data_IF_997450658925
#
_entry.id   IF_997450658925
#
_cell.length_a   1.000
_cell.length_b   1.000
_cell.length_c   1.000
_cell.angle_alpha   90.00
_cell.angle_beta   90.00
_cell.angle_gamma   90.00
#
_symmetry.space_group_name_H-M   'P 1'
#
loop_
_entity.id
_entity.type
_entity.pdbx_description
1 polymer ?
#
# COMPACT_ATOMS: atom_id res chain seq x y z
N UNK A 1 -6.23 -40.65 -0.84
CA UNK A 1 -7.14 -39.52 0.13
C UNK A 1 -6.67 -37.83 -0.72
N UNK A 2 -8.66 -37.37 -0.48
CA UNK A 2 -9.12 -36.22 -0.52
C UNK A 2 -8.48 -35.04 -0.10
N UNK A 3 -8.47 -33.83 -0.90
CA UNK A 3 -7.83 -32.51 0.00
C UNK A 3 -8.63 -32.08 1.23
N UNK A 4 -8.05 -31.72 2.08
CA UNK A 4 -8.44 -31.52 3.22
C UNK A 4 -9.90 -29.97 2.87
N UNK A 5 -10.38 -29.70 3.54
CA UNK A 5 -11.52 -28.55 2.85
C UNK A 5 -10.91 -27.00 3.28
N UNK A 6 -10.57 -26.37 2.70
CA UNK A 6 -10.11 -25.15 2.65
C UNK A 6 -10.72 -24.62 3.59
N UNK A 7 -10.22 -23.67 4.66
CA UNK A 7 -10.76 -23.00 6.25
C UNK A 7 -11.10 -21.86 5.29
N UNK A 8 -12.58 -21.43 5.69
CA UNK A 8 -12.55 -20.10 4.88
C UNK A 8 -11.24 -18.72 5.39
N UNK A 9 -10.95 -18.40 4.08
CA UNK A 9 -10.52 -16.95 3.86
C UNK A 9 -10.74 -16.10 4.84
N UNK A 10 -9.36 -15.56 6.12
CA UNK A 10 -9.71 -14.95 6.91
C UNK A 10 -9.58 -13.25 5.75
N UNK A 11 -10.57 -12.52 6.46
CA UNK A 11 -11.27 -10.78 6.05
C UNK A 11 -9.81 -9.88 6.37
N UNK A 12 -9.41 -9.00 5.13
CA UNK A 12 -8.65 -8.06 5.17
C UNK A 12 -8.90 -7.18 6.18
N UNK A 13 -8.26 -6.46 7.40
CA UNK A 13 -8.59 -5.60 8.12
C UNK A 13 -8.28 -4.31 7.27
N UNK A 14 -9.13 -3.50 8.31
CA UNK A 14 -9.60 -2.08 7.75
C UNK A 14 -7.69 -1.31 7.42
N UNK A 15 -6.75 -1.37 8.04
CA UNK A 15 -5.43 -1.49 7.83
C UNK A 15 -5.15 -2.01 6.57
N UNK A 16 -4.03 -1.66 6.09
CA UNK A 16 -2.74 -1.82 5.47
C UNK A 16 -2.37 -2.97 5.79
N UNK A 17 -2.52 -4.28 5.59
CA UNK A 17 -2.01 -5.63 6.28
C UNK A 17 -0.73 -6.21 5.96
N UNK A 18 -0.12 -6.41 6.21
CA UNK A 18 1.37 -7.45 5.64
C UNK A 18 1.80 -8.61 6.80
N UNK A 19 2.22 -9.43 6.28
CA UNK A 19 2.92 -10.07 6.94
C UNK A 19 4.58 -9.76 6.30
N UNK A 20 6.02 -10.43 7.49
CA UNK A 20 7.22 -10.73 6.28
C UNK A 20 7.45 -11.58 6.75
N UNK A 21 8.02 -12.55 5.71
CA UNK A 21 8.10 -13.45 5.53
C UNK A 21 9.76 -14.48 6.08
N UNK A 22 9.94 -15.56 6.39
CA UNK A 22 11.16 -15.92 7.18
C UNK A 22 12.15 -15.40 5.41
N UNK A 23 13.32 -14.52 5.73
CA UNK A 23 14.36 -14.62 4.48
C UNK A 23 14.94 -15.89 4.40
N UNK A 24 14.98 -16.63 3.17
CA UNK A 24 15.89 -17.44 2.72
C UNK A 24 17.21 -17.57 2.94
N UNK A 25 17.70 -18.45 3.51
CA UNK A 25 19.08 -18.51 3.64
C UNK A 25 19.85 -19.13 2.51
N UNK A 26 20.47 -18.15 1.33
CA UNK A 26 21.34 -18.81 0.23
C UNK A 26 22.60 -18.83 0.63
N UNK A 27 22.82 -18.92 1.83
CA UNK A 27 24.79 -19.49 2.12
C UNK A 27 25.07 -20.54 2.23
N UNK A 28 24.07 -21.40 1.80
CA UNK A 28 24.26 -23.27 1.82
C UNK A 28 24.79 -23.76 3.09
N UNK A 29 25.15 -22.64 4.47
CA UNK A 29 25.12 -23.04 5.77
C UNK A 29 24.18 -22.67 6.74
N UNK A 30 23.84 -24.04 7.28
CA UNK A 30 22.75 -23.96 8.18
C UNK A 30 22.78 -23.00 9.53
N UNK A 31 24.45 -22.51 9.90
CA UNK A 31 24.86 -21.72 10.85
C UNK A 31 24.48 -20.59 10.67
N UNK A 32 24.30 -20.19 9.43
CA UNK A 32 24.07 -18.96 9.37
C UNK A 32 22.27 -18.28 8.75
N UNK A 33 21.56 -19.56 9.26
CA UNK A 33 20.29 -19.37 9.43
C UNK A 33 19.81 -18.25 10.40
N UNK A 34 20.56 -18.18 11.50
CA UNK A 34 20.09 -16.96 12.79
C UNK A 34 20.05 -15.34 12.04
N UNK A 35 20.71 -15.13 11.31
CA UNK A 35 20.89 -14.29 10.11
C UNK A 35 19.77 -13.66 9.67
N UNK A 36 19.85 -14.66 9.04
CA UNK A 36 18.00 -14.41 7.92
C UNK A 36 17.09 -14.14 8.88
N UNK A 37 16.72 -14.93 9.88
CA UNK A 37 15.63 -15.20 11.12
C UNK A 37 15.79 -13.64 11.70
N UNK A 38 17.07 -12.83 12.25
CA UNK A 38 17.32 -11.49 12.84
C UNK A 38 17.09 -10.52 11.74
N UNK A 39 17.15 -10.87 10.58
CA UNK A 39 16.59 -9.46 9.85
C UNK A 39 15.09 -9.39 9.53
N UNK A 40 14.35 -10.88 9.71
CA UNK A 40 12.88 -11.04 9.27
C UNK A 40 12.72 -10.05 10.72
N UNK A 41 13.29 -10.53 11.86
CA UNK A 41 12.65 -10.15 13.16
C UNK A 41 12.93 -8.69 13.01
N UNK A 42 13.82 -8.07 12.77
CA UNK A 42 14.05 -6.89 12.78
C UNK A 42 13.08 -5.70 12.07
N UNK A 43 12.68 -6.48 10.78
CA UNK A 43 11.89 -5.59 9.93
C UNK A 43 10.26 -5.79 10.54
N UNK A 44 9.86 -7.16 11.15
CA UNK A 44 8.77 -7.29 12.33
C UNK A 44 8.63 -6.02 13.14
N UNK A 45 9.89 -6.01 13.80
CA UNK A 45 9.58 -4.80 14.72
C UNK A 45 9.32 -3.29 14.53
N UNK A 46 10.05 -3.24 13.57
CA UNK A 46 10.47 -1.76 13.16
C UNK A 46 8.47 -1.43 12.25
N UNK A 47 8.30 -2.30 11.61
CA UNK A 47 7.03 -1.99 10.74
C UNK A 47 6.09 -2.46 11.87
N UNK A 48 5.93 -2.77 13.04
CA UNK A 48 4.85 -3.02 14.26
C UNK A 48 5.21 -1.86 15.21
N UNK A 49 5.94 -0.70 14.70
CA UNK A 49 5.88 0.40 15.60
C UNK A 49 4.52 1.17 14.37
N UNK A 50 5.02 0.87 13.39
CA UNK A 50 3.91 2.48 12.56
C UNK A 50 2.49 1.53 13.38
N UNK A 51 1.46 3.04 13.49
CA UNK A 51 -0.15 2.90 13.91
C UNK A 51 -0.82 2.69 12.70
N UNK A 52 0.08 3.30 11.15
CA UNK A 52 -1.08 3.01 9.84
C UNK A 52 -0.77 1.59 9.70
N UNK A 53 0.03 0.24 9.75
CA UNK A 53 -0.03 -0.78 9.50
C UNK A 53 -0.37 -1.95 10.51
N UNK A 54 -1.79 -3.03 9.89
CA UNK A 54 -1.48 -4.00 10.71
C UNK A 54 -0.51 -5.29 10.30
N UNK A 55 0.79 -5.38 11.36
CA UNK A 55 1.64 -6.31 11.46
C UNK A 55 1.12 -7.61 11.75
N UNK A 56 1.20 -8.89 11.00
CA UNK A 56 1.39 -10.52 11.46
C UNK A 56 2.21 -10.70 12.28
N UNK A 57 2.23 -11.49 13.05
CA UNK A 57 3.26 -11.80 14.39
C UNK A 57 4.01 -13.32 13.92
N UNK A 58 5.21 -12.63 14.11
CA UNK A 58 6.00 -13.80 13.60
C UNK A 58 5.94 -15.20 13.48
N UNK A 59 5.77 -15.56 14.46
CA UNK A 59 5.15 -17.08 14.91
C UNK A 59 4.37 -17.52 14.16
N UNK A 60 3.22 -16.63 13.28
CA UNK A 60 2.01 -17.10 12.30
C UNK A 60 3.30 -17.18 11.09
N UNK A 61 3.78 -16.07 10.75
CA UNK A 61 5.28 -16.01 9.20
C UNK A 61 5.76 -17.00 9.26
N UNK A 62 6.53 -17.53 10.54
CA UNK A 62 7.46 -18.53 10.38
C UNK A 62 7.35 -19.99 10.14
N UNK A 63 5.93 -19.86 9.88
CA UNK A 63 5.26 -21.39 9.90
C UNK A 63 5.61 -21.44 8.28
N UNK A 64 6.08 -20.86 7.74
CA UNK A 64 6.21 -20.70 6.25
C UNK A 64 7.66 -20.82 5.72
N UNK A 65 8.53 -21.31 6.90
CA UNK A 65 9.86 -21.41 6.83
C UNK A 65 10.40 -22.80 6.25
N UNK A 66 11.35 -22.55 5.31
CA UNK A 66 11.93 -23.60 4.28
C UNK A 66 10.57 -24.15 3.16
N UNK A 67 9.32 -23.36 3.13
CA UNK A 67 8.40 -24.18 2.18
C UNK A 67 8.36 -23.13 0.76
N UNK A 68 8.17 -23.75 -0.39
CA UNK A 68 8.01 -23.26 -1.50
C UNK A 68 6.60 -23.24 -1.30
N UNK A 69 6.05 -21.41 -1.32
CA UNK A 69 5.19 -20.83 -1.00
C UNK A 69 3.75 -20.25 -2.13
N UNK A 70 3.19 -20.29 -2.86
CA UNK A 70 2.55 -19.14 -3.30
C UNK A 70 2.12 -17.98 -2.08
N UNK A 71 2.80 -17.00 -2.59
CA UNK A 71 2.62 -15.56 -1.66
C UNK A 71 1.18 -15.49 -1.63
N UNK A 72 -0.04 -15.95 -2.82
CA UNK A 72 -1.43 -15.44 -2.78
C UNK A 72 -1.88 -16.78 -1.52
N UNK A 73 -1.39 -17.57 -1.51
CA UNK A 73 -2.03 -18.33 -0.30
C UNK A 73 -1.45 -18.36 1.03
N UNK A 74 -0.02 -17.50 0.93
CA UNK A 74 0.05 -17.05 2.22
C UNK A 74 -0.63 -15.89 2.86
N UNK A 75 -1.04 -15.37 2.05
CA UNK A 75 -1.67 -14.16 2.20
C UNK A 75 -3.50 -14.37 2.70
N UNK A 76 -4.14 -15.30 1.86
CA UNK A 76 -5.30 -15.77 2.59
C UNK A 76 -5.30 -16.72 4.15
N UNK A 77 -3.84 -17.51 4.20
CA UNK A 77 -4.19 -18.24 5.27
C UNK A 77 -3.78 -17.43 6.45
N UNK A 78 -3.04 -16.12 6.31
CA UNK A 78 -2.94 -14.61 7.42
C UNK A 78 -3.34 -13.64 7.35
N UNK A 79 -4.70 -13.35 6.41
CA UNK A 79 -4.97 -12.61 5.96
C UNK A 79 -4.89 -11.09 6.17
N UNK A 80 -3.57 -11.52 5.34
CA UNK A 80 -3.15 -10.20 5.01
C UNK A 80 -2.94 -9.44 3.16
N UNK A 81 -3.11 -8.72 2.82
CA UNK A 81 -2.35 -8.24 1.22
C UNK A 81 -1.53 -8.24 1.04
N UNK A 82 -0.53 -7.68 1.73
CA UNK A 82 0.85 -6.96 1.31
C UNK A 82 1.96 -8.38 2.17
N UNK A 83 2.71 -8.74 1.28
CA UNK A 83 3.92 -9.85 1.77
C UNK A 83 5.14 -9.27 1.50
N UNK A 84 6.19 -9.66 2.77
CA UNK A 84 7.62 -8.64 2.14
C UNK A 84 8.37 -10.21 2.40
N UNK A 85 9.05 -10.70 1.15
CA UNK A 85 9.83 -11.72 0.94
C UNK A 85 11.27 -11.81 0.91
N UNK A 86 11.96 -12.41 1.20
CA UNK A 86 13.56 -11.79 0.80
C UNK A 86 14.37 -13.02 1.15
N UNK A 87 15.85 -13.06 0.63
CA UNK A 87 16.89 -13.83 0.57
C UNK A 87 17.67 -13.38 1.15
N UNK A 88 18.78 -13.96 2.25
CA UNK A 88 20.26 -13.80 2.42
C UNK A 88 21.31 -14.37 1.77
N UNK A 89 22.42 -13.90 1.62
CA UNK A 89 23.30 -14.81 1.30
C UNK A 89 24.63 -13.98 1.32
N UNK A 90 25.36 -14.73 2.52
CA UNK A 90 26.91 -14.17 2.84
C UNK A 90 27.89 -15.26 2.28
N UNK A 91 28.96 -14.78 2.01
CA UNK A 91 29.79 -15.40 1.15
C UNK A 91 31.25 -14.54 1.37
N UNK A 92 32.01 -15.29 2.16
CA UNK A 92 33.26 -14.94 2.83
C UNK A 92 33.05 -13.83 3.64
N UNK A 93 33.86 -12.52 3.41
CA UNK A 93 33.37 -11.23 3.72
C UNK A 93 31.98 -9.96 3.30
N UNK A 94 31.30 -10.41 2.72
CA UNK A 94 30.19 -10.18 1.91
C UNK A 94 29.13 -10.74 2.38
N UNK A 95 27.64 -9.42 2.13
CA UNK A 95 26.56 -10.18 2.57
C UNK A 95 25.71 -9.65 1.76
N UNK A 96 25.14 -10.47 0.74
CA UNK A 96 24.05 -9.72 -0.37
C UNK A 96 22.67 -10.22 0.71
N UNK A 97 21.76 -9.41 0.17
CA UNK A 97 20.02 -9.67 0.78
C UNK A 97 19.60 -8.99 -0.38
N UNK A 98 18.48 -9.67 -0.31
CA UNK A 98 17.42 -8.90 -1.77
C UNK A 98 15.82 -9.08 -0.74
N UNK A 99 15.42 -8.00 -1.04
CA UNK A 99 13.66 -7.61 -0.41
C UNK A 99 12.87 -7.50 -1.13
N UNK A 100 11.41 -8.14 -1.18
CA UNK A 100 10.73 -7.78 -2.09
C UNK A 100 9.22 -7.56 -1.37
N UNK A 101 8.47 -6.27 -2.00
CA UNK A 101 7.48 -5.98 -1.18
C UNK A 101 6.08 -6.92 -2.58
N UNK A 102 5.30 -7.77 -2.23
CA UNK A 102 3.92 -8.31 -3.03
C UNK A 102 2.91 -7.60 -2.30
N UNK A 103 2.06 -7.55 -3.58
CA UNK A 103 0.86 -7.05 -2.73
C UNK A 103 -0.07 -8.55 -3.78
N UNK A 104 -0.04 -9.26 -2.68
CA UNK A 104 -0.54 -10.80 -3.04
C UNK A 104 -2.40 -11.11 -2.92
N UNK A 105 -2.93 -10.16 -3.71
CA UNK A 105 -4.17 -9.98 -4.29
C UNK A 105 -3.91 -10.31 -5.79
N UNK A 106 -3.17 -9.29 -6.70
CA UNK A 106 -2.85 -9.63 -8.01
C UNK A 106 -1.31 -10.55 -7.92
N UNK A 107 -0.94 -10.38 -6.95
CA UNK A 107 0.61 -11.13 -6.98
C UNK A 107 1.32 -10.36 -7.78
N UNK A 108 1.46 -8.94 -7.41
CA UNK A 108 1.86 -8.01 -8.14
C UNK A 108 3.43 -7.54 -7.46
N UNK A 109 4.63 -7.64 -7.79
CA UNK A 109 5.65 -7.00 -6.90
C UNK A 109 5.75 -5.73 -7.10
N UNK A 110 5.41 -4.49 -5.83
CA UNK A 110 5.37 -3.45 -5.97
C UNK A 110 6.93 -2.43 -5.38
N UNK A 111 7.73 -3.65 -5.19
CA UNK A 111 8.94 -3.19 -5.00
C UNK A 111 10.48 -3.77 -4.56
N UNK A 112 11.20 -4.45 -5.03
CA UNK A 112 12.27 -5.24 -5.08
C UNK A 112 13.43 -4.31 -4.93
N UNK A 113 14.63 -4.34 -3.86
CA UNK A 113 15.68 -4.27 -3.75
C UNK A 113 16.96 -5.32 -3.48
N UNK A 114 17.80 -4.79 -3.55
CA UNK A 114 19.27 -5.65 -3.76
C UNK A 114 20.12 -4.86 -2.93
N UNK A 115 20.76 -5.42 -1.74
CA UNK A 115 21.64 -5.02 -0.50
C UNK A 115 23.09 -5.86 -1.01
N UNK A 116 23.83 -4.82 -1.31
CA UNK A 116 25.65 -5.39 -1.49
C UNK A 116 26.28 -5.03 -0.52
N UNK A 117 26.79 -5.22 0.67
CA UNK A 117 27.59 -4.88 2.11
C UNK A 117 28.54 -5.61 2.11
N UNK A 118 29.76 -5.33 2.97
CA UNK A 118 30.97 -6.04 3.70
C UNK A 118 30.10 -6.56 5.08
N UNK A 119 31.01 -7.39 5.69
CA UNK A 119 30.38 -8.13 7.21
C UNK A 119 31.26 -7.57 8.07
N UNK A 120 31.71 -6.82 7.80
CA UNK A 120 32.92 -5.99 8.81
C UNK A 120 32.15 -5.00 9.70
N UNK A 121 30.40 -4.98 9.16
CA UNK A 121 30.06 -4.22 9.69
C UNK A 121 28.48 -4.47 10.26
N UNK A 122 28.38 -5.69 10.15
CA UNK A 122 27.18 -6.54 9.89
C UNK A 122 26.01 -6.33 11.19
N UNK A 123 26.10 -5.58 12.36
CA UNK A 123 25.29 -5.33 13.21
C UNK A 123 25.26 -4.05 12.52
N UNK A 124 26.11 -2.61 12.25
CA UNK A 124 25.28 -1.40 11.53
C UNK A 124 24.89 -1.67 10.20
N UNK A 125 25.12 -2.63 9.49
CA UNK A 125 24.57 -3.38 8.37
C UNK A 125 23.07 -3.93 8.50
N UNK A 126 22.88 -4.35 9.15
CA UNK A 126 21.55 -5.27 10.06
C UNK A 126 20.75 -3.92 9.95
N UNK A 127 21.01 -2.29 10.88
CA UNK A 127 20.36 -1.87 10.92
C UNK A 127 19.72 -0.69 10.54
N UNK A 128 20.63 -0.46 9.64
CA UNK A 128 20.57 0.47 8.36
C UNK A 128 19.41 -0.33 7.50
N UNK A 129 20.00 -1.59 7.04
CA UNK A 129 19.14 -2.16 5.68
C UNK A 129 17.82 -2.27 6.45
N UNK A 130 17.37 -2.50 8.32
CA UNK A 130 16.34 -2.88 8.35
C UNK A 130 15.12 -1.65 8.33
N UNK A 131 16.42 -0.07 8.69
CA UNK A 131 15.47 1.06 8.24
C UNK A 131 15.21 1.56 7.36
N UNK A 132 15.82 0.72 6.41
CA UNK A 132 15.78 1.16 4.59
C UNK A 132 14.17 0.77 4.11
N UNK A 133 14.81 -0.52 4.42
CA UNK A 133 13.55 -1.48 3.81
C UNK A 133 12.31 -1.26 4.68
N UNK A 134 11.98 -0.84 5.58
CA UNK A 134 11.04 -0.26 6.24
C UNK A 134 10.34 0.94 6.09
N UNK A 135 11.20 1.85 5.84
CA UNK A 135 11.13 3.20 5.40
C UNK A 135 10.31 3.58 3.99
N UNK A 136 10.93 2.42 3.05
CA UNK A 136 10.69 2.20 1.38
C UNK A 136 9.60 1.69 1.67
N UNK A 137 9.41 0.54 1.91
CA UNK A 137 8.28 -0.53 2.23
C UNK A 137 6.44 0.17 2.59
N UNK A 138 7.00 1.16 4.08
CA UNK A 138 5.53 2.43 4.26
C UNK A 138 5.47 3.29 3.33
N UNK A 139 6.34 3.74 2.34
CA UNK A 139 5.88 4.44 1.82
C UNK A 139 5.24 4.00 0.58
N UNK A 140 6.20 2.72 0.18
CA UNK A 140 5.33 2.18 -1.20
C UNK A 140 4.37 1.72 -1.25
N UNK A 141 3.69 1.08 0.23
CA UNK A 141 2.53 0.90 1.13
C UNK A 141 1.44 1.65 0.72
N UNK A 142 1.86 3.21 1.24
CA UNK A 142 0.68 4.55 0.87
C UNK A 142 0.47 5.44 -0.63
N UNK A 143 1.76 4.76 -1.13
CA UNK A 143 1.80 4.90 -2.79
C UNK A 143 0.30 3.91 -3.67
N UNK A 144 0.59 2.68 -2.83
CA UNK A 144 -0.18 1.80 -3.61
C UNK A 144 -1.81 1.85 -3.01
N UNK A 145 -2.12 2.04 -1.37
CA UNK A 145 -3.50 2.88 -0.70
C UNK A 145 -3.51 3.39 -2.13
N UNK A 146 -3.05 4.56 -1.99
CA UNK A 146 -3.40 5.71 -2.70
C UNK A 146 -4.15 5.79 -3.85
N UNK A 147 -2.95 5.20 -4.25
CA UNK A 147 -3.32 4.82 -6.24
C UNK A 147 -4.87 3.46 -6.01
N UNK A 148 -5.38 2.40 -4.99
CA UNK A 148 -6.36 2.25 -5.17
C UNK A 148 -7.60 2.76 -4.63
N UNK A 149 -7.72 3.57 -3.53
CA UNK A 149 -8.75 4.62 -3.33
C UNK A 149 -8.67 5.33 -4.44
N UNK A 150 -8.13 5.75 -4.98
CA UNK A 150 -8.37 6.49 -6.40
C UNK A 150 -8.80 5.99 -7.15
N UNK A 151 -8.82 4.71 -7.61
CA UNK A 151 -9.21 3.99 -9.01
C UNK A 151 -10.58 3.44 -7.95
N UNK A 152 -10.92 3.62 -6.96
CA UNK A 152 -12.22 2.99 -6.39
C UNK A 152 -13.42 3.57 -7.94
N UNK A 153 -14.33 2.96 -8.13
CA UNK A 153 -15.27 2.81 -8.21
C UNK A 153 -16.37 3.14 -7.70
N UNK A 154 -17.21 4.37 -7.62
CA UNK A 154 -18.50 4.38 -6.47
C UNK A 154 -19.42 2.79 -6.39
N UNK A 155 -19.78 2.51 -5.63
CA UNK A 155 -21.07 1.41 -5.59
C UNK A 155 -22.45 2.25 -5.64
N UNK A 156 -22.79 3.26 -5.31
CA UNK A 156 -23.66 3.83 -5.18
C UNK A 156 -24.14 4.91 -7.30
N UNK A 157 -25.58 3.99 -7.76
CA UNK A 157 -25.60 4.92 -8.94
C UNK A 157 -26.08 6.21 -8.41
N UNK A 158 -26.40 6.75 -7.90
CA UNK A 158 -27.32 8.01 -7.91
C UNK A 158 -25.91 9.10 -7.61
N UNK A 159 -24.43 8.81 -6.57
CA UNK A 159 -23.14 9.18 -6.95
C UNK A 159 -22.67 9.35 -8.29
N UNK A 160 -22.94 8.27 -9.05
CA UNK A 160 -22.23 8.39 -10.67
C UNK A 160 -22.59 9.14 -11.27
N UNK A 161 -24.77 9.21 -11.22
CA UNK A 161 -25.25 9.76 -12.35
C UNK A 161 -24.95 11.24 -11.54
N UNK A 162 -24.94 11.72 -10.09
CA UNK A 162 -24.56 12.90 -10.14
C UNK A 162 -23.21 12.96 -11.10
N UNK A 163 -22.13 12.66 -10.77
CA UNK A 163 -20.93 12.79 -11.14
C UNK A 163 -20.86 13.15 -12.42
N UNK A 164 -21.92 12.13 -13.60
CA UNK A 164 -21.55 12.53 -14.65
C UNK A 164 -22.59 13.41 -15.39
N UNK A 165 -23.00 13.83 -14.66
CA UNK A 165 -24.26 14.99 -14.95
C UNK A 165 -23.43 16.33 -14.71
N UNK A 166 -22.82 16.28 -13.63
CA UNK A 166 -21.62 17.40 -13.07
C UNK A 166 -20.37 17.19 -14.00
N UNK A 167 -19.94 16.46 -14.93
CA UNK A 167 -18.83 16.59 -16.15
C UNK A 167 -19.51 17.08 -17.05
N UNK A 168 -20.98 16.74 -17.32
CA UNK A 168 -21.58 17.37 -18.48
C UNK A 168 -21.70 18.64 -18.39
N UNK A 169 -21.93 19.50 -17.01
CA UNK A 169 -22.52 20.81 -16.94
C UNK A 169 -20.67 21.60 -17.11
N UNK A 170 -19.62 20.55 -17.04
CA UNK A 170 -18.30 21.28 -16.70
C UNK A 170 -17.96 21.96 -18.07
N UNK A 171 -18.47 20.85 -19.46
CA UNK A 171 -18.45 21.23 -20.71
C UNK A 171 -19.49 21.79 -21.05
N UNK A 172 -20.02 22.87 -20.56
CA UNK A 172 -20.70 23.80 -21.21
C UNK A 172 -19.92 25.23 -21.02
N UNK A 173 -19.11 25.52 -20.48
CA UNK A 173 -18.28 26.87 -20.35
C UNK A 173 -18.80 27.94 -20.19
N UNK A 174 -19.13 28.09 -19.07
CA UNK A 174 -20.01 29.24 -18.10
C UNK A 174 -20.07 29.22 -16.58
N UNK A 175 -20.14 30.70 -16.00
CA UNK A 175 -19.65 30.62 -14.42
C UNK A 175 -20.88 29.65 -14.00
N UNK A 176 -22.15 29.65 -13.93
CA UNK A 176 -23.24 28.72 -13.86
C UNK A 176 -22.99 27.63 -14.17
N UNK A 177 -23.01 27.04 -15.04
CA UNK A 177 -22.19 25.62 -15.26
C UNK A 177 -21.65 25.25 -14.34
N UNK A 178 -20.16 26.24 -13.94
CA UNK A 178 -19.48 25.50 -13.10
C UNK A 178 -20.19 25.37 -11.61
N UNK A 179 -20.96 26.39 -11.45
CA UNK A 179 -21.63 26.35 -10.28
C UNK A 179 -22.26 24.93 -9.66
N UNK A 180 -23.19 24.92 -10.67
CA UNK A 180 -24.08 23.73 -11.01
C UNK A 180 -23.05 22.12 -11.22
N UNK A 181 -22.15 22.41 -11.85
CA UNK A 181 -21.14 21.14 -11.60
C UNK A 181 -20.89 20.74 -9.80
N UNK A 182 -20.53 21.83 -9.21
CA UNK A 182 -20.02 22.27 -7.99
C UNK A 182 -21.09 21.38 -7.24
N UNK A 183 -22.13 21.63 -7.34
CA UNK A 183 -23.13 21.22 -6.24
C UNK A 183 -23.65 19.77 -6.85
N UNK A 184 -23.50 19.74 -7.95
CA UNK A 184 -23.37 18.23 -8.22
C UNK A 184 -22.77 16.95 -7.75
N UNK A 185 -20.95 17.85 -7.77
CA UNK A 185 -20.14 17.05 -7.22
C UNK A 185 -20.26 16.93 -5.60
N UNK A 186 -20.68 17.76 -4.94
CA UNK A 186 -20.55 17.95 -3.67
C UNK A 186 -22.10 16.77 -3.19
N UNK A 187 -23.06 16.57 -3.93
CA UNK A 187 -23.64 15.87 -4.02
C UNK A 187 -23.04 14.06 -4.03
N UNK A 188 -22.34 14.02 -5.05
CA UNK A 188 -21.33 12.80 -5.26
C UNK A 188 -21.14 11.87 -3.80
N UNK A 189 -20.21 13.02 -3.54
CA UNK A 189 -19.45 12.84 -2.56
C UNK A 189 -20.56 12.61 -1.24
N UNK A 190 -21.77 13.49 -1.04
CA UNK A 190 -22.49 13.31 0.37
C UNK A 190 -23.33 11.83 -0.19
N UNK A 191 -23.48 11.11 -1.31
CA UNK A 191 -24.27 10.02 -1.23
C UNK A 191 -23.01 9.00 -1.28
N UNK A 192 -21.93 9.08 -1.38
CA UNK A 192 -20.53 8.29 -1.74
C UNK A 192 -19.63 9.29 -1.09
N UNK A 193 -19.17 9.23 0.31
CA UNK A 193 -17.83 10.09 1.24
C UNK A 193 -16.73 9.30 0.50
N UNK A 194 -16.32 8.20 0.05
CA UNK A 194 -15.17 7.66 -0.67
C UNK A 194 -15.14 7.32 -2.05
N UNK A 195 -15.66 8.00 -2.51
CA UNK A 195 -15.65 8.17 -4.12
C UNK A 195 -14.78 9.25 -5.07
N UNK A 196 -13.54 8.83 -4.98
CA UNK A 196 -12.64 9.53 -4.97
C UNK A 196 -12.48 10.48 -6.31
N UNK A 197 -13.16 9.66 -7.63
CA UNK A 197 -13.15 10.52 -8.91
C UNK A 197 -14.51 11.88 -7.88
N UNK A 198 -15.76 11.68 -7.82
CA UNK A 198 -16.34 12.84 -7.11
C UNK A 198 -15.45 13.82 -6.29
N UNK A 199 -14.30 13.51 -5.28
CA UNK A 199 -13.73 14.59 -4.86
C UNK A 199 -12.79 15.48 -5.86
N UNK A 200 -11.95 14.71 -6.42
CA UNK A 200 -11.90 14.92 -7.67
C UNK A 200 -12.08 16.48 -8.49
N UNK A 201 -13.43 15.72 -9.11
CA UNK A 201 -13.84 16.93 -9.63
C UNK A 201 -14.44 17.70 -8.83
N UNK A 202 -14.91 18.00 -7.76
CA UNK A 202 -15.45 18.64 -6.30
C UNK A 202 -13.59 19.63 -6.81
N UNK A 203 -12.68 18.89 -6.15
CA UNK A 203 -11.62 19.89 -6.33
C UNK A 203 -11.62 21.04 -7.89
N UNK A 204 -11.44 19.67 -8.72
CA UNK A 204 -11.53 20.91 -10.14
C UNK A 204 -12.53 21.95 -10.18
N UNK A 205 -13.80 22.07 -10.07
CA UNK A 205 -15.05 22.43 -10.13
C UNK A 205 -14.61 24.09 -9.08
N UNK A 206 -13.91 23.71 -8.08
CA UNK A 206 -13.71 25.00 -7.26
C UNK A 206 -12.29 26.01 -7.94
N UNK A 207 -11.55 25.23 -8.44
CA UNK A 207 -10.79 25.96 -9.32
C UNK A 207 -10.90 26.46 -10.82
N UNK A 208 -12.19 25.64 -11.30
CA UNK A 208 -12.67 26.13 -12.97
C UNK A 208 -13.54 27.49 -12.32
N UNK A 209 -14.59 27.44 -11.38
CA UNK A 209 -15.34 28.36 -11.03
C UNK A 209 -14.56 29.80 -10.49
N UNK A 210 -13.11 29.59 -10.07
CA UNK A 210 -11.94 31.00 -9.69
C UNK A 210 -11.11 30.96 -10.83
N UNK A 211 -11.58 30.73 -11.56
CA UNK A 211 -10.67 30.53 -13.03
C UNK A 211 -8.93 30.18 -13.18
N UNK A 212 -8.83 28.97 -12.57
CA UNK A 212 -7.88 27.94 -12.40
C UNK A 212 -6.64 28.30 -11.66
N UNK A 213 -5.52 29.05 -12.85
CA UNK A 213 -4.45 29.71 -11.95
C UNK A 213 -4.38 30.84 -11.07
N UNK A 214 -5.50 31.56 -11.31
CA UNK A 214 -5.85 33.01 -10.60
C UNK A 214 -6.73 32.32 -10.00
N UNK A 215 -6.97 31.85 -9.26
CA UNK A 215 -7.76 31.02 -7.93
C UNK A 215 -6.49 31.33 -7.25
N UNK A 216 -7.14 32.07 -5.69
CA UNK A 216 -6.52 32.77 -4.67
C UNK A 216 -5.40 31.26 -4.06
N UNK A 217 -4.81 30.95 -3.25
CA UNK A 217 -3.94 30.25 -2.25
C UNK A 217 -5.00 29.55 -1.26
N UNK A 218 -5.91 30.48 -0.84
CA UNK A 218 -6.45 29.49 -0.21
C UNK A 218 -7.50 28.59 -0.94
N UNK A 219 -7.95 29.19 -2.16
CA UNK A 219 -8.81 27.94 -2.78
C UNK A 219 -8.14 26.78 -3.61
N UNK A 220 -7.16 26.97 -3.84
CA UNK A 220 -5.91 26.33 -3.94
C UNK A 220 -5.71 25.48 -3.07
N UNK A 221 -5.48 25.57 -2.13
CA UNK A 221 -5.21 24.87 -0.45
C UNK A 221 -6.30 24.10 -0.50
N UNK A 222 -7.69 24.73 -0.08
CA UNK A 222 -8.54 24.24 -0.01
C UNK A 222 -9.38 22.81 -1.45
N UNK A 223 -9.23 22.99 -2.32
CA UNK A 223 -9.13 22.36 -3.58
C UNK A 223 -8.27 20.98 -3.35
N UNK A 224 -7.11 21.33 -2.79
CA UNK A 224 -5.87 20.26 -2.55
C UNK A 224 -6.27 19.27 -1.34
N UNK A 225 -7.53 20.01 -0.34
CA UNK A 225 -7.88 19.14 0.55
C UNK A 225 -9.12 18.15 0.50
N UNK A 226 -9.41 18.63 -0.48
CA UNK A 226 -10.99 17.89 -0.91
C UNK A 226 -10.98 16.88 -1.79
N UNK A 227 -9.40 17.10 -2.60
CA UNK A 227 -8.92 15.71 -3.61
C UNK A 227 -8.36 15.01 -2.66
N UNK A 228 -7.71 15.35 -1.55
CA UNK A 228 -6.96 14.34 -0.32
C UNK A 228 -8.06 13.46 0.30
N UNK A 229 -9.15 13.95 0.56
CA UNK A 229 -10.00 13.54 1.35
C UNK A 229 -10.59 11.88 1.22
N UNK A 230 -10.84 11.82 -0.24
CA UNK A 230 -11.34 10.21 -0.56
C UNK A 230 -9.63 9.31 -0.50
N UNK A 231 -8.68 9.94 -0.10
CA UNK A 231 -7.61 8.97 -0.27
C UNK A 231 -6.84 9.14 1.32
N UNK A 232 -7.53 9.47 2.03
CA UNK A 232 -7.86 9.30 3.72
C UNK A 232 -8.48 7.81 4.64
#
# INVERSE_FOLDING_TARGET
>A
VAPAPVGPALSLPDKPSIAVLPFTNMSGDPEQQYFSDGITEDIITELSRSRALFVIARNSSFQYRDKAVDVRRVARDLGVRYVIEGSVRKMGGRIRITAQLIDAVPGNHLWSERFDRRIEDLFDVQDELTHTVVATVVGRLEDAEIRMASNRRTDSLPAYDCLLRGIQQLRGFGMENNRRARELFEQAVSLDPQYAMAHAYLALSLLVENNYGAASDAIKQRALEVAMTAVR
#
